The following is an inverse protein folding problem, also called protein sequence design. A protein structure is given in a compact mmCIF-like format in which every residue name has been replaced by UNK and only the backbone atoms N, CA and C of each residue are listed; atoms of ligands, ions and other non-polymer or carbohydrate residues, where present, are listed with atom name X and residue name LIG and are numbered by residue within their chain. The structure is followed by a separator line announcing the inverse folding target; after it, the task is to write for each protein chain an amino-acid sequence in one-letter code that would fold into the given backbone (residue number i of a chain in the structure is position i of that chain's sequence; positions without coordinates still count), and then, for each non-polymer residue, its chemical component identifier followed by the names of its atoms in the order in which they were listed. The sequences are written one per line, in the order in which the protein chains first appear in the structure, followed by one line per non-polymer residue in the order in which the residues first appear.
data_IF_517953927218
#
_entry.id   IF_517953927218
#
_cell.length_a   1.000
_cell.length_b   1.000
_cell.length_c   1.000
_cell.angle_alpha   90.00
_cell.angle_beta   90.00
_cell.angle_gamma   90.00
#
_symmetry.space_group_name_H-M   'P 1'
#
loop_
_entity.id
_entity.type
_entity.pdbx_description
1 polymer ?
#
# COMPACT_ATOMS: atom_id res chain seq x y z
N UNK A 1 3.62 -5.41 -18.16
CA UNK A 1 3.68 -6.67 -17.48
C UNK A 1 5.16 -7.18 -16.61
N UNK A 2 6.16 -6.51 -17.06
CA UNK A 2 7.62 -6.68 -16.79
C UNK A 2 8.10 -6.85 -15.01
N UNK A 3 7.03 -5.55 -14.49
CA UNK A 3 7.51 -5.49 -13.22
C UNK A 3 7.08 -6.33 -12.05
N UNK A 4 6.05 -7.45 -12.41
CA UNK A 4 6.03 -8.36 -11.23
C UNK A 4 6.93 -9.58 -11.46
N UNK A 5 7.92 -9.75 -12.59
CA UNK A 5 8.77 -10.82 -13.02
C UNK A 5 10.14 -10.38 -12.25
N UNK A 6 10.10 -9.06 -12.31
CA UNK A 6 11.24 -8.63 -10.81
C UNK A 6 11.42 -8.50 -9.58
N UNK A 7 10.33 -8.50 -9.26
CA UNK A 7 10.09 -8.55 -7.82
C UNK A 7 8.85 -9.37 -7.22
N UNK A 8 9.47 -11.00 -7.67
CA UNK A 8 8.24 -12.33 -7.12
C UNK A 8 8.07 -12.31 -5.86
N UNK A 9 8.57 -11.60 -5.23
CA UNK A 9 8.22 -11.50 -3.73
C UNK A 9 7.30 -10.22 -3.01
N UNK A 10 6.45 -9.56 -4.01
CA UNK A 10 5.36 -8.64 -3.22
C UNK A 10 4.89 -9.70 -2.22
N UNK A 11 4.37 -9.55 -1.01
CA UNK A 11 4.02 -9.92 0.13
C UNK A 11 2.38 -10.10 -0.12
N UNK A 12 2.53 -11.01 -0.91
CA UNK A 12 1.09 -11.34 -0.89
C UNK A 12 0.18 -12.39 0.35
N UNK A 13 0.95 -11.90 1.36
CA UNK A 13 0.59 -13.03 3.02
C UNK A 13 1.28 -14.06 2.72
N UNK A 14 2.08 -14.39 1.98
CA UNK A 14 2.86 -15.61 1.96
C UNK A 14 3.86 -15.87 2.98
N UNK A 15 4.38 -14.71 3.84
CA UNK A 15 5.19 -14.52 4.55
C UNK A 15 4.62 -14.37 5.75
N UNK A 16 5.03 -14.96 6.72
CA UNK A 16 4.78 -14.00 7.82
C UNK A 16 5.88 -13.31 8.30
N UNK A 17 5.87 -11.74 8.76
CA UNK A 17 6.59 -11.30 9.23
C UNK A 17 7.34 -11.14 10.57
N UNK A 18 8.39 -11.64 10.22
CA UNK A 18 9.48 -11.81 11.95
C UNK A 18 8.75 -10.65 13.06
N UNK A 19 7.82 -11.53 13.84
CA UNK A 19 7.38 -10.85 14.98
C UNK A 19 8.38 -10.27 15.72
N UNK A 20 9.17 -10.90 16.20
CA UNK A 20 10.60 -10.33 17.07
C UNK A 20 11.07 -9.01 16.49
N UNK A 21 11.22 -9.02 15.50
CA UNK A 21 12.01 -7.67 14.61
C UNK A 21 11.00 -6.53 14.86
N UNK A 22 9.47 -6.61 14.46
CA UNK A 22 8.59 -5.19 14.87
C UNK A 22 8.75 -5.23 16.29
N UNK A 23 8.58 -6.06 17.25
CA UNK A 23 8.96 -6.41 18.94
C UNK A 23 10.16 -5.17 19.30
N UNK A 24 11.24 -5.52 18.66
CA UNK A 24 12.70 -5.03 18.74
C UNK A 24 12.27 -3.20 18.55
N UNK A 25 11.85 -2.97 17.32
CA UNK A 25 11.94 -1.73 16.42
C UNK A 25 10.54 -1.27 17.76
N UNK A 26 9.46 -1.24 17.52
CA UNK A 26 8.78 -0.87 18.87
C UNK A 26 9.22 -0.65 19.85
N UNK A 27 10.10 -1.33 20.90
CA UNK A 27 10.70 -1.40 21.57
C UNK A 27 11.87 -0.34 22.47
N UNK A 28 12.82 -0.32 21.32
CA UNK A 28 13.56 0.91 21.11
C UNK A 28 13.13 2.01 21.09
N UNK A 29 12.17 2.45 20.12
CA UNK A 29 11.19 3.93 19.50
C UNK A 29 10.59 4.61 21.41
N UNK A 30 10.18 3.37 21.94
CA UNK A 30 9.39 3.41 22.81
C UNK A 30 10.69 3.22 23.99
N UNK A 31 11.55 3.04 24.38
CA UNK A 31 12.73 3.70 24.64
C UNK A 31 13.23 4.59 24.88
N UNK A 32 13.71 5.26 23.73
CA UNK A 32 14.09 6.84 23.34
C UNK A 32 12.85 7.60 23.61
N UNK A 33 11.37 7.67 23.44
CA UNK A 33 10.24 8.20 23.49
C UNK A 33 10.50 8.59 25.09
N UNK A 34 10.45 7.68 25.76
CA UNK A 34 10.46 8.10 27.38
C UNK A 34 12.07 8.43 27.71
N UNK A 35 13.18 7.97 27.50
CA UNK A 35 14.28 8.99 27.76
C UNK A 35 14.64 10.74 27.02
N UNK A 36 13.62 10.79 26.38
CA UNK A 36 13.77 12.13 25.69
C UNK A 36 12.63 12.85 26.02
N UNK A 37 11.80 12.63 27.34
CA UNK A 37 10.64 13.25 27.98
C UNK A 37 10.04 13.55 27.03
N UNK A 38 9.33 12.47 26.48
CA UNK A 38 7.91 12.42 25.51
C UNK A 38 8.36 13.01 24.19
N UNK A 39 9.11 13.48 23.45
CA UNK A 39 9.44 14.43 22.13
C UNK A 39 10.14 13.34 21.07
N UNK A 40 8.53 13.29 19.86
CA UNK A 40 8.34 12.93 18.98
C UNK A 40 9.52 13.44 18.49
N UNK A 41 9.91 14.78 18.47
CA UNK A 41 11.45 15.01 17.54
C UNK A 41 12.44 14.01 17.65
N UNK A 42 12.64 14.17 18.76
CA UNK A 42 14.01 13.11 18.66
C UNK A 42 13.85 11.25 18.35
N UNK A 43 12.89 11.28 18.83
CA UNK A 43 11.86 10.17 17.92
C UNK A 43 12.59 9.70 16.58
N UNK A 44 11.55 10.39 16.09
CA UNK A 44 11.88 10.59 14.57
C UNK A 44 12.97 11.38 13.81
N UNK A 45 13.72 12.02 14.56
CA UNK A 45 15.34 12.55 13.98
C UNK A 45 16.06 10.87 13.81
N UNK A 46 15.72 9.96 15.02
CA UNK A 46 16.67 8.74 15.27
C UNK A 46 15.99 7.73 14.18
N UNK A 47 14.58 7.27 14.18
CA UNK A 47 14.27 6.50 13.23
C UNK A 47 14.30 6.79 12.33
N UNK A 48 14.06 7.57 11.79
CA UNK A 48 14.58 8.31 10.24
C UNK A 48 15.07 7.82 9.55
N UNK A 49 16.32 7.50 10.09
CA UNK A 49 17.52 6.75 9.09
C UNK A 49 17.14 5.08 8.88
N UNK A 50 16.77 4.39 9.79
CA UNK A 50 16.37 3.15 9.88
C UNK A 50 15.02 3.00 9.11
N UNK A 51 13.97 3.79 8.75
CA UNK A 51 13.14 4.32 7.91
C UNK A 51 13.56 4.60 6.05
N UNK A 52 14.63 5.28 5.87
CA UNK A 52 15.22 5.60 4.70
C UNK A 52 15.53 4.22 3.88
N UNK A 53 15.91 3.24 4.32
CA UNK A 53 15.75 1.65 3.13
C UNK A 53 14.36 1.36 3.23
N UNK A 54 13.17 1.67 3.51
CA UNK A 54 11.93 0.98 3.20
C UNK A 54 11.80 1.51 2.26
N UNK A 55 10.54 1.41 1.21
CA UNK A 55 9.84 1.69 0.11
C UNK A 55 9.86 3.32 0.28
N UNK A 56 10.80 3.82 -0.78
CA UNK A 56 10.59 5.30 -0.62
C UNK A 56 9.20 5.79 -1.51
N UNK A 57 8.46 6.99 -0.80
CA UNK A 57 7.35 7.90 -2.02
C UNK A 57 7.84 7.82 -3.01
N UNK A 58 9.32 8.22 -3.46
CA UNK A 58 9.71 8.39 -5.15
C UNK A 58 9.64 6.19 -5.50
N UNK A 59 9.83 5.76 -4.93
CA UNK A 59 9.51 3.88 -5.47
C UNK A 59 8.17 3.58 -5.35
N UNK A 60 6.83 4.20 -4.70
CA UNK A 60 5.97 4.06 -3.92
C UNK A 60 4.95 4.84 -5.91
N UNK A 61 5.41 3.63 -6.92
CA UNK A 61 4.10 3.88 -8.10
C UNK A 61 2.84 4.66 -7.62
N UNK A 62 2.10 5.34 -8.53
CA UNK A 62 0.66 5.34 -7.84
C UNK A 62 -0.11 4.71 -7.45
N UNK A 63 -1.09 4.75 -6.74
CA UNK A 63 -1.86 3.88 -6.30
C UNK A 63 -2.52 3.51 -7.31
N UNK A 64 -2.98 1.62 -7.60
CA UNK A 64 -3.64 1.52 -9.06
C UNK A 64 -5.10 1.80 -9.23
N UNK A 65 -5.80 2.16 -8.16
CA UNK A 65 -7.09 2.79 -7.79
C UNK A 65 -7.27 3.99 -8.41
N UNK A 66 -6.60 4.95 -7.43
CA UNK A 66 -5.86 5.98 -7.68
C UNK A 66 -5.78 6.53 -9.25
N UNK A 67 -4.90 5.88 -10.28
CA UNK A 67 -4.88 5.68 -11.14
C UNK A 67 -6.12 5.56 -12.01
N UNK A 68 -6.66 4.32 -12.20
CA UNK A 68 -8.59 3.84 -12.50
C UNK A 68 -9.04 5.08 -12.34
N UNK A 69 -9.31 5.60 -10.79
CA UNK A 69 -10.33 6.61 -11.54
C UNK A 69 -9.62 8.03 -11.82
N UNK A 70 -8.44 8.52 -11.78
CA UNK A 70 -7.89 9.27 -12.96
C UNK A 70 -8.36 8.90 -14.03
N UNK A 71 -7.98 7.99 -14.64
CA UNK A 71 -8.08 7.63 -15.94
C UNK A 71 -9.82 7.58 -16.11
N UNK A 72 -10.68 7.45 -15.47
CA UNK A 72 -11.90 7.33 -15.58
C UNK A 72 -12.29 8.96 -15.67
N UNK A 73 -12.36 9.99 -14.60
CA UNK A 73 -12.46 10.95 -14.60
C UNK A 73 -12.44 11.84 -16.26
N UNK A 74 -11.10 11.71 -16.45
CA UNK A 74 -10.50 12.27 -17.99
C UNK A 74 -11.46 11.65 -19.17
N UNK A 75 -11.81 10.60 -19.40
CA UNK A 75 -12.90 9.91 -20.12
C UNK A 75 -14.07 9.84 -19.84
N UNK A 76 -15.00 10.54 -19.01
CA UNK A 76 -15.87 10.81 -18.75
C UNK A 76 -16.59 9.58 -18.30
N UNK A 77 -16.00 8.19 -17.89
CA UNK A 77 -16.61 6.97 -17.65
C UNK A 77 -16.70 6.63 -15.91
N UNK A 78 -17.55 5.89 -15.69
CA UNK A 78 -18.25 5.62 -14.53
C UNK A 78 -17.39 4.26 -14.03
N UNK A 79 -17.26 3.82 -13.51
CA UNK A 79 -16.05 2.63 -12.83
C UNK A 79 -17.11 1.87 -11.31
N UNK A 80 -17.77 0.83 -11.37
CA UNK A 80 -17.83 -0.02 -10.82
C UNK A 80 -16.99 -1.25 -10.09
N UNK A 81 -17.07 -1.77 -8.84
CA UNK A 81 -16.52 -2.85 -8.04
C UNK A 81 -17.48 -3.52 -8.00
N UNK A 82 -17.66 -5.00 -8.76
CA UNK A 82 -18.53 -6.39 -8.19
C UNK A 82 -17.66 -6.64 -7.10
N UNK A 83 -18.29 -6.42 -5.41
CA UNK A 83 -17.55 -6.91 -4.34
C UNK A 83 -17.91 -8.31 -4.29
N UNK A 84 -19.57 -8.65 -4.87
CA UNK A 84 -19.51 -9.83 -4.39
C UNK A 84 -19.24 -11.22 -4.86
N UNK A 85 -17.89 -10.91 -5.95
CA UNK A 85 -17.20 -12.01 -6.76
C UNK A 85 -16.06 -12.45 -6.03
N UNK A 86 -15.79 -11.58 -4.78
CA UNK A 86 -14.35 -12.03 -4.08
C UNK A 86 -14.29 -12.94 -3.35
N UNK A 87 -15.70 -13.39 -2.90
CA UNK A 87 -15.23 -14.45 -1.62
C UNK A 87 -15.62 -15.68 -2.41
N UNK A 88 -15.94 -16.16 -3.93
CA UNK A 88 -16.55 -17.24 -4.55
C UNK A 88 -14.98 -17.04 -5.29
N UNK A 89 -13.91 -16.41 -6.15
CA UNK A 89 -12.80 -16.78 -7.14
C UNK A 89 -11.89 -16.00 -7.02
N UNK A 90 -11.62 -14.66 -5.89
CA UNK A 90 -10.52 -14.18 -5.36
C UNK A 90 -10.29 -13.21 -6.67
N UNK A 91 -11.38 -12.61 -7.31
CA UNK A 91 -11.24 -11.73 -8.42
C UNK A 91 -12.23 -10.71 -8.67
N UNK A 92 -11.80 -9.68 -8.66
CA UNK A 92 -12.83 -8.21 -8.57
C UNK A 92 -13.20 -8.30 -9.76
N UNK A 93 -14.47 -8.28 -10.04
CA UNK A 93 -14.93 -7.46 -12.10
C UNK A 93 -14.71 -6.33 -11.45
N UNK A 94 -14.46 -5.26 -12.44
CA UNK A 94 -14.73 -4.10 -12.68
C UNK A 94 -15.24 -3.37 -14.01
N UNK A 95 -16.18 -2.94 -13.97
CA UNK A 95 -17.62 -2.90 -14.76
C UNK A 95 -17.13 -0.75 -14.62
N UNK A 96 -16.87 -0.27 -16.56
CA UNK A 96 -16.64 0.62 -16.85
C UNK A 96 -18.02 1.53 -17.71
N UNK A 97 -18.47 2.53 -17.39
CA UNK A 97 -19.73 3.08 -18.20
C UNK A 97 -19.33 4.06 -18.37
N UNK A 98 -19.69 4.45 -19.94
CA UNK A 98 -19.84 5.27 -21.08
C UNK A 98 -21.12 6.11 -21.08
N UNK A 99 -21.57 7.04 -21.00
CA UNK A 99 -22.84 7.90 -21.39
C UNK A 99 -24.20 6.52 -21.16
N UNK A 100 -24.03 5.80 -20.34
CA UNK A 100 -25.13 4.79 -19.82
C UNK A 100 -24.94 3.79 -20.17
N UNK A 101 -23.89 3.13 -21.15
CA UNK A 101 -23.60 1.98 -21.93
C UNK A 101 -22.15 0.94 -20.70
N UNK A 102 -22.58 -0.28 -20.49
CA UNK A 102 -21.63 -0.95 -20.08
C UNK A 102 -20.37 -1.63 -21.20
N UNK A 103 -19.48 -1.33 -20.82
CA UNK A 103 -17.94 -2.02 -21.53
C UNK A 103 -17.35 -2.89 -20.40
N UNK A 104 -17.13 -4.41 -21.40
CA UNK A 104 -16.97 -5.25 -20.56
C UNK A 104 -15.56 -6.03 -20.56
#
# INVERSE_FOLDING_TARGET
MEGINQYPIHSNGLLNPPKALANIVESVIGAIFIDSNSSLEIVWKTFKKLADPLISLDTLGKHPVSELYELCQKNKMNVNFDKDTWTKSMTVKVFFWVNGQSFH
#
